data_IF_704887980563
#
_entry.id   IF_704887980563
#
_cell.length_a   1.000
_cell.length_b   1.000
_cell.length_c   1.000
_cell.angle_alpha   90.00
_cell.angle_beta   90.00
_cell.angle_gamma   90.00
#
_symmetry.space_group_name_H-M   'P 1'
#
loop_
_entity.id
_entity.type
_entity.pdbx_description
1 polymer ?
#
# COMPACT_ATOMS: atom_id res chain seq x y z
N UNK A 1 13.16 -24.35 -38.07
CA UNK A 1 12.50 -25.41 -37.53
C UNK A 1 11.53 -25.71 -38.79
N UNK A 2 11.40 -26.64 -39.01
CA UNK A 2 9.97 -26.97 -40.24
C UNK A 2 8.91 -27.44 -39.06
N UNK A 3 8.08 -26.53 -39.85
CA UNK A 3 6.67 -26.71 -39.14
C UNK A 3 5.45 -27.42 -40.08
N UNK A 4 5.09 -28.43 -39.19
CA UNK A 4 3.83 -29.67 -39.97
C UNK A 4 2.46 -28.99 -39.80
N UNK A 5 1.36 -28.80 -40.76
CA UNK A 5 0.03 -28.17 -40.30
C UNK A 5 -0.34 -29.93 -39.79
N UNK A 6 -1.16 -29.72 -38.75
CA UNK A 6 -2.25 -31.02 -38.27
C UNK A 6 -3.71 -30.97 -38.08
N UNK A 7 -4.09 -29.78 -38.81
CA UNK A 7 -5.65 -29.19 -38.67
C UNK A 7 -6.29 -29.70 -39.03
N UNK A 8 -6.15 -30.89 -40.14
CA UNK A 8 -7.04 -32.21 -41.39
C UNK A 8 -6.97 -33.00 -39.96
N UNK A 9 -6.32 -33.21 -39.47
CA UNK A 9 -6.43 -34.21 -38.61
C UNK A 9 -6.62 -33.95 -37.17
N UNK A 10 -6.64 -33.24 -36.54
CA UNK A 10 -7.27 -32.64 -35.00
C UNK A 10 -9.13 -32.55 -35.47
N UNK A 11 -9.04 -32.24 -36.52
CA UNK A 11 -10.55 -31.54 -37.03
C UNK A 11 -10.99 -33.21 -37.31
N UNK A 12 -10.68 -33.96 -38.02
CA UNK A 12 -11.07 -35.37 -38.52
C UNK A 12 -11.54 -36.15 -36.90
N UNK A 13 -10.45 -36.12 -36.19
CA UNK A 13 -10.52 -37.12 -34.52
C UNK A 13 -11.27 -36.55 -33.85
N UNK A 14 -11.51 -34.92 -33.90
CA UNK A 14 -12.89 -34.32 -33.27
C UNK A 14 -14.39 -35.26 -33.39
N UNK A 15 -14.82 -35.03 -34.74
CA UNK A 15 -15.78 -35.71 -35.34
C UNK A 15 -16.11 -37.04 -34.60
N UNK A 16 -14.75 -38.16 -34.24
CA UNK A 16 -15.48 -39.55 -33.64
C UNK A 16 -15.97 -39.37 -32.35
N UNK A 17 -15.24 -37.81 -31.86
CA UNK A 17 -16.21 -37.55 -30.37
C UNK A 17 -17.58 -37.56 -30.24
N UNK A 18 -18.06 -38.26 -29.27
CA UNK A 18 -19.59 -38.45 -28.33
C UNK A 18 -19.68 -36.83 -27.61
N UNK A 19 -21.00 -36.29 -27.55
CA UNK A 19 -21.24 -35.18 -26.86
C UNK A 19 -20.88 -35.54 -25.83
N UNK A 20 -19.94 -34.45 -24.76
CA UNK A 20 -20.08 -34.91 -23.33
C UNK A 20 -18.55 -35.65 -23.11
N UNK A 21 -17.73 -36.53 -24.20
CA UNK A 21 -16.16 -36.95 -24.15
C UNK A 21 -15.30 -35.65 -24.29
N UNK A 22 -14.21 -36.14 -23.16
CA UNK A 22 -13.14 -35.05 -23.89
C UNK A 22 -11.94 -35.83 -23.49
N UNK A 23 -11.04 -35.75 -24.39
CA UNK A 23 -9.38 -36.37 -24.08
C UNK A 23 -8.95 -35.39 -23.29
N UNK A 24 -8.58 -35.80 -22.30
CA UNK A 24 -7.26 -35.20 -21.38
C UNK A 24 -6.48 -36.13 -20.67
N UNK A 25 -5.37 -36.20 -20.26
CA UNK A 25 -4.22 -36.77 -19.40
C UNK A 25 -5.08 -37.27 -18.06
N UNK A 26 -5.33 -38.84 -17.62
CA UNK A 26 -5.68 -39.20 -16.52
C UNK A 26 -5.12 -38.32 -15.46
N UNK A 27 -4.13 -37.88 -15.26
CA UNK A 27 -3.58 -36.71 -13.95
C UNK A 27 -4.19 -35.36 -14.23
N UNK A 28 -4.95 -34.44 -15.36
CA UNK A 28 -5.20 -33.60 -15.53
C UNK A 28 -6.57 -33.40 -14.97
N UNK A 29 -6.62 -32.35 -14.07
CA UNK A 29 -8.35 -32.57 -13.05
C UNK A 29 -9.03 -31.46 -14.24
N UNK A 30 -10.60 -31.50 -13.90
CA UNK A 30 -11.18 -30.67 -14.82
C UNK A 30 -11.42 -28.79 -13.67
N UNK A 31 -10.55 -29.73 -12.36
CA UNK A 31 -10.88 -28.28 -11.53
C UNK A 31 -9.51 -27.16 -11.68
N UNK A 32 -8.23 -27.54 -12.76
CA UNK A 32 -7.61 -26.99 -13.25
C UNK A 32 -8.19 -25.63 -14.41
N UNK A 33 -9.28 -26.54 -15.44
CA UNK A 33 -9.77 -25.66 -16.01
C UNK A 33 -10.45 -24.34 -15.50
N UNK A 34 -10.55 -24.33 -14.48
CA UNK A 34 -11.87 -23.13 -13.63
C UNK A 34 -10.51 -22.04 -13.82
N UNK A 35 -9.56 -22.16 -14.11
CA UNK A 35 -8.67 -20.51 -14.06
C UNK A 35 -8.25 -20.42 -15.00
N UNK A 36 -8.26 -21.01 -16.37
CA UNK A 36 -7.93 -21.19 -17.70
C UNK A 36 -8.53 -19.56 -18.33
N UNK A 37 -7.72 -19.35 -19.04
CA UNK A 37 -7.94 -18.35 -20.11
C UNK A 37 -8.47 -18.55 -21.28
N UNK A 38 -9.76 -17.96 -21.87
CA UNK A 38 -10.44 -18.24 -23.03
C UNK A 38 -9.50 -16.74 -24.62
N UNK A 39 -9.18 -17.29 -25.16
CA UNK A 39 -9.08 -16.76 -26.27
C UNK A 39 -10.04 -16.18 -26.78
N UNK A 40 -9.88 -14.47 -27.59
CA UNK A 40 -10.98 -14.37 -28.16
C UNK A 40 -12.19 -14.20 -27.56
N UNK A 41 -11.86 -14.10 -26.23
CA UNK A 41 -13.36 -13.92 -24.93
C UNK A 41 -12.77 -12.03 -24.54
N UNK A 42 -13.60 -10.96 -24.65
CA UNK A 42 -13.46 -9.93 -24.28
C UNK A 42 -13.30 -9.36 -22.95
N UNK A 43 -13.35 -10.43 -22.19
CA UNK A 43 -13.34 -10.01 -20.67
C UNK A 43 -11.83 -10.85 -20.19
N UNK A 44 -12.17 -11.94 -21.04
CA UNK A 44 -11.13 -12.88 -20.25
C UNK A 44 -9.31 -13.04 -21.28
N UNK A 45 -9.58 -12.27 -22.66
CA UNK A 45 -8.48 -12.16 -23.47
C UNK A 45 -8.09 -11.09 -23.91
N UNK A 46 -6.78 -10.49 -22.59
CA UNK A 46 -5.83 -9.25 -22.78
C UNK A 46 -5.56 -8.63 -24.22
N UNK A 47 -5.20 -9.48 -25.17
CA UNK A 47 -4.92 -9.46 -26.31
C UNK A 47 -6.13 -8.83 -27.40
N UNK A 48 -7.55 -9.28 -26.70
CA UNK A 48 -8.66 -8.75 -27.63
C UNK A 48 -9.00 -7.41 -28.34
N UNK A 49 -9.22 -6.55 -27.17
CA UNK A 49 -9.40 -5.46 -27.17
C UNK A 49 -8.36 -4.74 -26.67
N UNK A 50 -7.73 -3.58 -27.64
CA UNK A 50 -6.43 -3.38 -27.48
C UNK A 50 -6.21 -1.65 -28.37
N UNK A 51 -6.48 -0.72 -27.60
CA UNK A 51 -6.28 0.50 -28.52
C UNK A 51 -4.96 0.33 -28.12
N UNK A 52 -4.00 0.93 -28.74
CA UNK A 52 -2.45 1.40 -28.90
C UNK A 52 -2.42 2.71 -28.39
N UNK A 53 -1.67 2.52 -27.32
CA UNK A 53 -1.03 4.08 -26.44
C UNK A 53 -0.57 4.90 -27.52
N UNK A 54 -0.39 5.93 -27.73
CA UNK A 54 -0.07 6.99 -28.51
C UNK A 54 1.45 7.37 -28.10
N UNK A 55 1.72 6.86 -27.08
CA UNK A 55 3.53 7.14 -26.76
C UNK A 55 4.02 5.73 -26.50
N UNK A 56 5.11 5.25 -26.76
CA UNK A 56 5.90 4.13 -26.18
C UNK A 56 7.24 4.95 -25.60
N UNK A 57 8.07 3.87 -24.70
CA UNK A 57 9.06 4.10 -24.08
C UNK A 57 10.28 4.58 -24.42
N UNK A 58 9.91 4.51 -25.71
CA UNK A 58 11.41 5.10 -26.92
C UNK A 58 11.03 6.50 -27.38
N UNK A 59 9.86 6.76 -27.87
CA UNK A 59 8.76 8.02 -28.16
C UNK A 59 8.88 9.12 -26.77
N UNK A 60 8.42 8.54 -25.62
CA UNK A 60 8.55 9.27 -24.58
C UNK A 60 9.86 10.02 -23.90
N UNK A 61 11.20 9.49 -24.59
CA UNK A 61 12.28 10.10 -24.30
C UNK A 61 12.56 11.55 -24.96
N UNK A 62 11.95 12.10 -25.88
CA UNK A 62 11.38 13.27 -26.85
C UNK A 62 11.00 13.93 -26.37
N UNK A 63 9.38 13.62 -25.47
CA UNK A 63 7.84 13.80 -25.60
C UNK A 63 8.81 15.45 -24.40
N UNK A 64 7.90 16.50 -25.01
CA UNK A 64 7.90 17.36 -24.02
C UNK A 64 6.74 17.85 -23.16
N UNK A 65 6.88 17.43 -21.89
CA UNK A 65 5.69 17.70 -20.97
C UNK A 65 5.67 18.98 -20.04
N UNK A 66 4.26 19.34 -20.03
CA UNK A 66 4.05 20.67 -19.34
C UNK A 66 3.90 20.56 -17.61
N UNK A 67 3.97 21.40 -17.28
CA UNK A 67 4.17 21.10 -15.41
C UNK A 67 2.83 20.97 -15.17
N UNK A 68 1.59 21.10 -15.77
CA UNK A 68 0.36 20.93 -15.18
C UNK A 68 0.29 19.08 -15.70
N UNK A 69 0.88 19.09 -16.66
CA UNK A 69 0.94 17.31 -17.05
C UNK A 69 1.36 16.39 -16.32
N UNK A 70 2.70 17.34 -15.86
CA UNK A 70 3.94 16.89 -14.70
C UNK A 70 2.76 16.22 -13.48
N UNK A 71 2.04 17.69 -12.68
CA UNK A 71 1.35 17.42 -11.84
C UNK A 71 -0.05 16.46 -11.89
N UNK A 72 -0.54 16.35 -12.97
CA UNK A 72 -1.84 15.18 -13.08
C UNK A 72 -1.26 13.87 -12.93
N UNK A 73 -0.11 13.77 -13.76
CA UNK A 73 0.80 12.58 -14.11
C UNK A 73 1.15 11.67 -12.29
N UNK A 74 1.89 12.84 -11.67
CA UNK A 74 1.83 12.56 -10.06
C UNK A 74 0.51 12.09 -9.12
N UNK A 75 -0.58 12.45 -9.79
CA UNK A 75 -1.25 12.64 -8.45
C UNK A 75 -2.34 11.51 -9.26
N UNK A 76 -2.10 10.52 -10.33
CA UNK A 76 -2.58 9.76 -10.80
C UNK A 76 -1.86 8.43 -10.24
N UNK A 77 -0.53 8.44 -10.29
CA UNK A 77 0.31 7.76 -9.63
C UNK A 77 0.26 7.85 -8.85
N UNK A 78 0.05 8.70 -7.69
CA UNK A 78 -0.28 8.06 -6.13
C UNK A 78 -2.02 8.10 -6.26
N UNK A 79 -2.70 7.86 -6.94
CA UNK A 79 -3.85 7.43 -6.79
C UNK A 79 -3.43 5.75 -7.01
N UNK A 80 -2.89 5.37 -7.96
CA UNK A 80 -2.26 4.11 -8.25
C UNK A 80 -1.30 3.38 -7.37
N UNK A 81 -0.47 4.26 -6.57
CA UNK A 81 0.20 3.78 -5.51
C UNK A 81 -1.05 2.92 -4.34
N UNK A 82 -2.16 3.74 -4.29
CA UNK A 82 -2.92 3.33 -2.91
C UNK A 82 -3.98 2.28 -3.44
N UNK A 83 -4.03 2.17 -4.80
CA UNK A 83 -4.94 1.05 -5.05
C UNK A 83 -3.88 -0.26 -5.16
N UNK A 84 -2.41 0.03 -5.69
CA UNK A 84 -1.68 -1.47 -5.37
C UNK A 84 -1.81 -1.50 -3.92
N UNK A 85 -1.91 -0.64 -2.48
CA UNK A 85 -2.05 -1.16 -1.37
C UNK A 85 -3.26 -1.64 -1.10
N UNK A 86 -4.35 -0.96 -1.45
CA UNK A 86 -5.60 -2.21 -0.94
C UNK A 86 -5.76 -3.00 -1.82
N UNK A 87 -4.88 -3.93 -2.58
CA UNK A 87 -4.55 -5.00 -3.04
C UNK A 87 -4.54 -5.36 -4.74
N UNK A 88 -4.98 -4.49 -5.18
CA UNK A 88 -4.73 -4.66 -7.04
C UNK A 88 -3.37 -5.24 -7.34
N UNK A 89 -2.99 -5.60 -8.60
CA UNK A 89 -1.62 -5.87 -8.47
C UNK A 89 -1.25 -4.79 -9.57
N UNK A 90 0.23 -4.85 -8.96
CA UNK A 90 1.35 -3.56 -9.71
C UNK A 90 1.26 -3.60 -10.83
N UNK A 91 0.95 -4.79 -11.74
CA UNK A 91 1.02 -4.48 -13.64
C UNK A 91 -0.19 -3.54 -13.64
N UNK A 92 -1.37 -3.78 -12.95
CA UNK A 92 -2.75 -2.63 -13.12
C UNK A 92 -2.57 -1.50 -12.74
N UNK A 93 -1.65 -1.66 -11.63
CA UNK A 93 -1.78 -0.10 -10.93
C UNK A 93 -0.49 1.00 -11.64
N UNK A 94 0.59 0.66 -10.83
CA UNK A 94 2.17 1.79 -11.29
C UNK A 94 2.24 1.45 -12.42
N UNK A 95 2.41 0.34 -12.81
CA UNK A 95 3.15 -0.09 -14.33
C UNK A 95 2.03 0.10 -15.44
N UNK A 96 0.64 1.06 -15.54
CA UNK A 96 0.26 1.40 -16.54
C UNK A 96 0.61 2.44 -16.30
N UNK A 97 1.73 3.35 -15.94
CA UNK A 97 2.59 4.25 -16.28
C UNK A 97 3.62 3.89 -17.00
N UNK A 98 3.74 4.85 -18.15
CA UNK A 98 5.08 4.69 -19.00
C UNK A 98 6.39 4.87 -18.31
N UNK A 99 6.56 6.38 -17.60
CA UNK A 99 7.20 6.39 -16.80
C UNK A 99 8.39 5.81 -15.81
N UNK A 100 7.01 4.67 -15.28
CA UNK A 100 7.61 3.79 -14.09
C UNK A 100 7.92 2.82 -14.78
N UNK A 101 7.33 2.42 -16.37
CA UNK A 101 8.05 0.95 -16.92
C UNK A 101 9.87 1.73 -17.37
N UNK A 102 10.40 2.86 -17.16
CA UNK A 102 11.57 3.21 -17.70
C UNK A 102 11.64 4.27 -17.19
N UNK A 103 12.24 4.33 -15.63
CA UNK A 103 12.28 5.26 -14.37
C UNK A 103 13.74 6.33 -15.09
N UNK A 104 15.18 5.68 -15.50
CA UNK A 104 16.09 6.07 -15.98
C UNK A 104 15.66 7.42 -17.24
N UNK A 105 15.39 7.21 -17.80
CA UNK A 105 15.15 7.64 -19.33
C UNK A 105 13.89 8.99 -19.14
N UNK A 106 13.69 9.16 -18.01
CA UNK A 106 12.86 10.59 -17.71
C UNK A 106 13.48 11.54 -18.10
N UNK A 107 12.56 12.66 -19.23
CA UNK A 107 13.51 13.77 -19.58
C UNK A 107 13.61 15.11 -18.84
N UNK A 108 11.88 15.41 -17.89
CA UNK A 108 11.69 15.94 -16.91
C UNK A 108 11.96 15.79 -15.71
N UNK A 109 13.26 16.73 -15.27
CA UNK A 109 13.87 16.22 -14.04
C UNK A 109 12.96 16.38 -12.31
N UNK A 110 11.72 16.84 -12.54
CA UNK A 110 10.71 17.15 -11.27
C UNK A 110 10.02 16.01 -11.42
N UNK A 111 9.66 14.86 -12.42
CA UNK A 111 8.93 13.80 -12.70
C UNK A 111 9.62 13.00 -12.49
N UNK A 112 10.99 12.76 -13.25
CA UNK A 112 12.33 12.14 -12.95
C UNK A 112 12.36 11.71 -11.21
N UNK A 113 12.67 12.64 -10.61
CA UNK A 113 13.04 12.63 -9.04
C UNK A 113 11.56 12.14 -8.37
N UNK A 114 10.60 12.63 -8.58
CA UNK A 114 9.39 11.92 -8.22
C UNK A 114 9.40 10.78 -8.38
N UNK A 115 9.62 9.97 -9.66
CA UNK A 115 9.37 8.70 -10.08
C UNK A 115 10.24 8.01 -9.26
N UNK A 116 11.32 8.69 -9.29
CA UNK A 116 12.48 7.79 -8.48
C UNK A 116 12.63 7.54 -7.11
N UNK A 117 11.79 8.52 -6.23
CA UNK A 117 11.18 8.07 -4.68
C UNK A 117 10.10 7.93 -4.61
N UNK A 118 9.02 7.17 -5.69
CA UNK A 118 7.90 6.91 -5.66
C UNK A 118 8.32 4.89 -5.74
N UNK A 119 8.79 4.76 -6.67
CA UNK A 119 9.16 3.53 -6.94
C UNK A 119 10.21 3.05 -5.51
N UNK A 120 11.01 4.26 -4.94
CA UNK A 120 11.87 3.30 -3.67
C UNK A 120 10.53 3.63 -2.43
N UNK A 121 9.65 4.57 -2.43
CA UNK A 121 8.94 3.86 -1.50
C UNK A 121 7.93 2.98 -1.81
N UNK A 122 7.68 2.49 -2.83
CA UNK A 122 6.76 1.27 -3.17
C UNK A 122 8.00 -0.09 -2.93
N UNK A 123 8.64 0.03 -3.18
CA UNK A 123 10.08 -1.25 -2.59
C UNK A 123 10.00 -1.07 -0.95
N UNK A 124 10.15 -0.13 -0.40
CA UNK A 124 10.33 -0.09 1.06
C UNK A 124 8.60 -0.59 1.65
N UNK A 125 7.43 -0.48 1.07
CA UNK A 125 5.98 -0.77 1.62
C UNK A 125 6.37 -2.03 0.87
N UNK A 126 6.62 -2.46 -0.44
CA UNK A 126 6.73 -4.14 -0.59
C UNK A 126 7.35 -4.92 0.62
N UNK A 127 8.14 -4.35 0.84
CA UNK A 127 9.42 -5.53 1.79
C UNK A 127 8.68 -5.41 3.05
N UNK A 128 8.28 -4.26 3.63
CA UNK A 128 7.78 -4.75 4.82
C UNK A 128 6.40 -5.13 4.86
N UNK A 129 5.46 -4.88 3.68
CA UNK A 129 4.01 -5.97 3.83
C UNK A 129 4.50 -7.50 3.57
N UNK A 130 5.42 -7.61 2.73
CA UNK A 130 6.01 -8.86 2.54
C UNK A 130 6.68 -9.85 3.93
N UNK A 131 7.33 -8.47 4.81
CA UNK A 131 7.65 -9.40 6.19
C UNK A 131 6.90 -9.60 6.87
N UNK A 132 5.49 -8.58 6.98
CA UNK A 132 4.48 -8.55 7.23
C UNK A 132 3.75 -10.14 7.42
N UNK A 133 2.93 -10.56 8.20
CA UNK A 133 2.68 -11.72 8.30
C UNK A 133 0.84 -11.35 8.06
N UNK A 134 1.12 -10.98 6.51
CA UNK A 134 -0.13 -10.67 5.48
C UNK A 134 -0.63 -11.40 4.76
N UNK A 135 -2.01 -12.00 4.48
CA UNK A 135 -2.09 -13.07 3.71
C UNK A 135 -2.00 -12.84 2.14
N UNK A 136 -1.79 -13.43 1.72
CA UNK A 136 -1.48 -13.13 0.10
C UNK A 136 -2.59 -13.01 -0.97
N UNK A 137 -3.19 -12.56 -1.38
CA UNK A 137 -4.57 -12.47 -2.44
C UNK A 137 -5.50 -12.07 -1.46
N UNK A 138 -5.66 -11.72 -0.10
CA UNK A 138 -6.61 -11.11 0.78
C UNK A 138 -6.21 -9.90 1.05
N UNK A 139 -5.34 -9.70 1.94
CA UNK A 139 -4.55 -8.56 2.58
C UNK A 139 -3.96 -7.46 1.45
N UNK A 140 -2.79 -7.99 0.39
CA UNK A 140 -2.35 -7.60 -0.54
C UNK A 140 -1.87 -8.28 -1.35
N UNK A 141 -1.52 -7.75 -2.72
CA UNK A 141 -1.34 -9.23 -3.96
C UNK A 141 0.04 -9.22 -4.11
N UNK A 142 0.82 -10.29 -3.43
CA UNK A 142 2.45 -10.74 -4.07
C UNK A 142 2.55 -10.54 -5.31
N UNK A 143 2.89 -9.66 -6.27
CA UNK A 143 4.29 -10.67 -7.27
C UNK A 143 4.77 -11.69 -7.10
N UNK A 144 4.02 -13.09 -7.43
CA UNK A 144 4.63 -14.24 -7.46
C UNK A 144 5.86 -14.61 -8.08
N UNK A 145 5.98 -13.78 -9.44
CA UNK A 145 6.82 -13.95 -10.49
C UNK A 145 8.11 -13.23 -9.78
N UNK A 146 8.12 -12.04 -9.27
CA UNK A 146 9.49 -12.11 -8.66
C UNK A 146 9.87 -10.87 -10.24
N UNK A 147 9.13 -10.77 -10.77
CA UNK A 147 9.15 -9.70 -11.86
C UNK A 147 8.94 -7.69 -11.46
N UNK A 148 8.37 -7.73 -10.30
CA UNK A 148 8.49 -6.74 -9.66
C UNK A 148 9.63 -5.85 -9.26
N UNK A 149 10.55 -6.65 -8.85
CA UNK A 149 12.08 -6.20 -8.35
C UNK A 149 12.90 -5.55 -9.74
N UNK A 150 12.68 -5.81 -10.83
CA UNK A 150 13.61 -5.13 -11.99
C UNK A 150 12.81 -4.00 -12.20
N UNK A 151 11.58 -2.95 -11.70
CA UNK A 151 11.12 -1.94 -11.88
C UNK A 151 11.65 -1.18 -10.25
N UNK A 152 12.21 -2.05 -9.28
CA UNK A 152 12.70 -1.10 -8.21
C UNK A 152 13.90 -0.11 -8.60
N UNK A 153 14.28 0.79 -7.74
CA UNK A 153 15.56 0.99 -8.17
C UNK A 153 16.21 1.30 -7.67
N UNK A 154 16.86 -0.03 -7.40
CA UNK A 154 18.10 -1.01 -6.23
C UNK A 154 19.52 -0.34 -6.49
N UNK A 155 19.56 -0.11 -7.91
CA UNK A 155 20.94 0.88 -7.93
C UNK A 155 21.46 2.02 -7.85
N UNK A 156 20.09 3.17 -7.47
CA UNK A 156 19.83 4.49 -7.15
C UNK A 156 20.26 4.15 -5.58
N UNK A 157 20.83 5.20 -4.54
CA UNK A 157 20.89 5.33 -3.25
C UNK A 157 19.48 6.19 -2.41
N UNK A 158 19.47 5.95 -1.45
CA UNK A 158 18.34 6.42 -1.06
C UNK A 158 18.97 8.12 -0.59
N UNK A 159 19.94 8.34 -0.55
CA UNK A 159 20.47 9.62 0.00
C UNK A 159 20.65 10.64 -1.74
N UNK A 160 20.70 9.60 -2.28
CA UNK A 160 21.34 10.44 -3.84
C UNK A 160 19.50 11.30 -4.21
N UNK A 161 18.33 9.76 -4.42
CA UNK A 161 17.30 10.26 -4.50
C UNK A 161 16.70 11.56 -3.20
N UNK A 162 16.67 11.39 -1.91
CA UNK A 162 16.87 12.34 -1.51
C UNK A 162 17.23 13.79 -0.95
N UNK A 163 18.26 13.74 -1.97
CA UNK A 163 19.29 15.24 -1.99
C UNK A 163 18.85 15.55 -3.55
N UNK A 164 18.18 14.74 -3.96
CA UNK A 164 17.70 15.67 -5.60
C UNK A 164 16.15 15.94 -5.04
N UNK A 165 15.40 15.23 -4.36
CA UNK A 165 14.17 16.03 -4.35
C UNK A 165 14.34 17.49 -3.29
N UNK A 166 15.40 16.97 -2.51
CA UNK A 166 15.76 18.26 -2.03
C UNK A 166 16.62 19.31 -2.58
N UNK A 167 17.16 19.45 -3.74
CA UNK A 167 17.52 20.81 -4.57
C UNK A 167 16.37 21.26 -5.39
N UNK A 168 15.01 20.49 -5.53
CA UNK A 168 14.36 20.15 -6.65
C UNK A 168 13.05 21.36 -5.13
N UNK A 169 13.14 21.21 -4.24
CA UNK A 169 12.25 21.79 -3.66
C UNK A 169 13.11 23.28 -2.96
N UNK A 170 14.51 23.49 -2.74
CA UNK A 170 15.22 24.47 -3.07
C UNK A 170 14.76 25.54 -3.92
N UNK A 171 14.94 24.69 -5.57
CA UNK A 171 14.59 25.63 -6.30
C UNK A 171 13.16 26.31 -6.33
N UNK A 172 12.56 25.65 -6.09
CA UNK A 172 10.72 26.12 -6.41
C UNK A 172 10.84 26.91 -5.15
N UNK A 173 11.21 26.62 -4.15
CA UNK A 173 11.26 27.74 -3.17
C UNK A 173 11.68 29.30 -3.45
N UNK A 174 12.74 28.96 -4.16
CA UNK A 174 13.45 30.50 -4.98
C UNK A 174 13.13 30.75 -5.79
N UNK A 175 12.25 29.87 -6.68
CA UNK A 175 11.52 30.77 -7.88
C UNK A 175 10.15 31.13 -7.00
N UNK A 176 9.50 30.68 -6.18
CA UNK A 176 8.51 31.19 -5.35
C UNK A 176 8.43 32.71 -4.21
N UNK A 177 9.54 32.85 -4.10
CA UNK A 177 10.09 33.76 -3.29
C UNK A 177 10.22 35.31 -4.14
N UNK A 178 11.05 34.85 -5.66
CA UNK A 178 11.19 35.96 -6.55
C UNK A 178 10.19 35.88 -7.35
N UNK A 179 9.27 35.76 -7.62
CA UNK A 179 7.84 35.30 -8.31
C UNK A 179 7.02 36.80 -7.10
N UNK A 180 6.54 36.58 -5.95
CA UNK A 180 6.47 37.18 -4.65
C UNK A 180 6.84 38.21 -4.48
N UNK A 181 8.35 38.36 -4.68
CA UNK A 181 9.13 39.96 -4.51
C UNK A 181 8.31 40.65 -5.74
N UNK A 182 8.73 40.09 -7.14
CA UNK A 182 8.04 41.01 -8.20
C UNK A 182 7.18 40.91 -7.98
N UNK A 183 5.63 40.52 -7.55
CA UNK A 183 4.47 40.76 -7.46
C UNK A 183 4.66 42.10 -6.63
N UNK A 184 5.40 41.95 -5.34
CA UNK A 184 5.07 43.06 -4.41
C UNK A 184 5.86 44.59 -5.23
N UNK A 185 6.94 44.60 -6.44
CA UNK A 185 7.98 45.69 -6.58
C UNK A 185 7.45 45.89 -7.93
N UNK A 186 6.20 46.54 -8.19
CA UNK A 186 5.45 46.73 -9.15
C UNK A 186 7.13 48.08 -10.11
N UNK A 187 8.08 48.64 -9.58
CA UNK A 187 8.87 48.99 -10.31
C UNK A 187 10.42 48.63 -10.24
N UNK A 188 10.91 48.27 -10.47
CA UNK A 188 12.63 48.36 -11.53
C UNK A 188 13.09 46.86 -11.79
N UNK A 189 13.30 47.38 -13.01
CA UNK A 189 14.32 45.96 -13.91
C UNK A 189 15.54 46.25 -12.93
N UNK A 190 15.82 45.00 -12.62
CA UNK A 190 17.14 44.50 -12.75
C UNK A 190 17.64 43.00 -12.74
N UNK A 191 18.24 42.50 -14.12
CA UNK A 191 18.64 41.51 -14.45
C UNK A 191 19.52 40.89 -13.35
N UNK A 192 19.16 39.12 -13.33
CA UNK A 192 19.80 38.30 -12.55
C UNK A 192 19.03 36.84 -13.34
N UNK A 193 19.49 35.91 -14.10
CA UNK A 193 19.74 34.84 -14.80
C UNK A 193 18.22 34.24 -14.15
N UNK A 194 17.47 34.74 -15.16
CA UNK A 194 15.86 34.49 -15.43
C UNK A 194 15.67 33.11 -15.95
N UNK A 195 15.97 32.56 -15.22
CA UNK A 195 15.80 30.47 -15.10
C UNK A 195 13.90 30.94 -16.01
N UNK A 196 13.80 30.26 -17.37
CA UNK A 196 12.77 30.09 -18.30
C UNK A 196 11.31 30.55 -17.30
N UNK A 197 10.28 31.09 -17.42
CA UNK A 197 9.22 30.51 -16.95
C UNK A 197 8.48 28.88 -17.24
N UNK A 198 7.60 28.48 -16.24
CA UNK A 198 7.49 27.15 -16.58
C UNK A 198 6.12 26.75 -17.91
N UNK A 199 5.67 28.14 -18.58
CA UNK A 199 4.96 28.30 -19.60
C UNK A 199 3.73 28.81 -18.87
N UNK A 200 2.83 29.67 -19.05
CA UNK A 200 1.71 29.86 -18.68
C UNK A 200 1.62 31.52 -17.97
N UNK A 201 0.09 31.82 -17.96
CA UNK A 201 -0.15 33.11 -17.09
C UNK A 201 0.52 33.29 -15.74
N UNK A 202 1.17 34.92 -15.54
CA UNK A 202 1.98 35.08 -14.06
C UNK A 202 1.02 34.05 -12.61
N UNK A 203 -0.31 34.36 -12.84
CA UNK A 203 -1.15 34.46 -11.90
C UNK A 203 -1.20 32.67 -11.65
N UNK A 204 -1.17 32.31 -12.82
CA UNK A 204 -0.67 30.39 -12.27
C UNK A 204 0.53 29.87 -11.94
N UNK A 205 1.30 30.52 -12.51
CA UNK A 205 2.69 30.00 -11.95
C UNK A 205 2.81 29.80 -10.48
N UNK A 206 2.03 30.73 -9.43
CA UNK A 206 2.26 30.27 -8.31
C UNK A 206 1.62 29.51 -7.80
N UNK A 207 0.51 29.18 -8.23
CA UNK A 207 -0.18 27.92 -7.83
C UNK A 207 0.21 26.57 -8.36
N UNK A 208 0.69 26.29 -10.03
CA UNK A 208 1.76 25.73 -10.02
C UNK A 208 3.04 25.08 -9.35
N UNK A 209 3.71 26.07 -8.91
CA UNK A 209 5.00 26.23 -8.11
C UNK A 209 4.39 25.92 -6.72
N UNK A 210 3.40 26.24 -6.04
CA UNK A 210 3.16 25.43 -4.61
C UNK A 210 2.36 24.20 -4.94
N UNK A 211 1.77 23.73 -6.10
CA UNK A 211 1.46 22.52 -6.31
C UNK A 211 2.20 21.46 -6.46
N UNK A 212 3.66 21.61 -6.99
CA UNK A 212 4.55 20.72 -7.17
C UNK A 212 5.08 20.48 -6.05
N UNK A 213 5.88 21.52 -5.48
CA UNK A 213 6.14 21.50 -3.79
C UNK A 213 5.90 20.84 -2.94
N UNK A 214 4.57 20.97 -2.90
CA UNK A 214 3.61 20.02 -1.87
C UNK A 214 4.05 18.71 -2.38
N UNK A 215 3.96 18.43 -3.81
CA UNK A 215 3.98 17.17 -3.70
C UNK A 215 5.37 16.12 -4.31
N UNK A 216 6.30 17.11 -4.22
CA UNK A 216 8.11 16.73 -3.44
C UNK A 216 8.41 17.03 -2.09
N UNK A 217 7.83 17.86 -1.37
CA UNK A 217 7.66 17.77 0.07
C UNK A 217 7.24 16.37 0.67
N UNK A 218 5.69 15.94 0.38
CA UNK A 218 5.09 15.00 0.45
C UNK A 218 6.37 13.36 0.42
N UNK A 219 6.81 13.79 -1.16
CA UNK A 219 7.11 12.24 -1.22
C UNK A 219 8.84 12.08 -0.80
N UNK A 220 9.60 13.51 -0.47
CA UNK A 220 10.80 13.17 0.16
C UNK A 220 10.61 12.79 1.82
N UNK A 221 9.32 13.29 2.31
CA UNK A 221 9.15 13.13 4.15
C UNK A 221 8.72 11.81 3.72
N UNK A 222 7.77 11.23 2.93
CA UNK A 222 7.46 9.64 2.97
C UNK A 222 8.39 9.02 2.74
N UNK A 223 9.15 9.10 1.71
CA UNK A 223 10.61 8.00 1.76
C UNK A 223 11.41 8.38 2.70
N UNK A 224 11.80 9.50 3.76
CA UNK A 224 12.28 9.51 5.03
C UNK A 224 11.93 8.32 5.96
N UNK A 225 10.57 8.51 5.71
CA UNK A 225 9.79 7.88 6.68
C UNK A 225 10.00 6.34 6.39
N UNK A 226 9.81 5.75 6.02
CA UNK A 226 9.94 4.52 5.09
C UNK A 226 11.48 4.19 5.27
N UNK A 227 12.68 4.62 4.86
CA UNK A 227 13.93 4.35 4.96
C UNK A 227 14.52 4.08 6.36
N UNK A 228 14.02 5.00 7.39
CA UNK A 228 14.10 5.01 8.38
C UNK A 228 13.37 4.04 9.62
N UNK A 229 12.49 3.46 8.78
CA UNK A 229 11.39 2.47 9.94
C UNK A 229 12.09 1.26 10.09
N UNK A 230 13.71 0.93 9.16
CA UNK A 230 14.47 -0.43 9.46
C UNK A 230 15.01 -0.41 10.86
N UNK A 231 15.76 1.21 11.16
CA UNK A 231 16.12 1.52 12.49
C UNK A 231 14.90 1.74 13.93
N UNK A 232 15.13 0.58 14.56
CA UNK A 232 14.03 0.42 15.70
C UNK A 232 14.75 1.13 16.70
N UNK A 233 14.87 2.57 17.27
CA UNK A 233 15.67 3.61 18.40
C UNK A 233 15.08 4.90 18.36
N UNK A 234 14.37 4.89 19.95
CA UNK A 234 13.46 5.79 20.13
C UNK A 234 13.96 7.49 19.50
N UNK A 235 15.13 7.70 19.20
CA UNK A 235 15.65 8.78 18.86
C UNK A 235 15.11 9.05 17.29
N UNK A 236 15.46 7.88 16.50
CA UNK A 236 14.80 7.90 15.08
C UNK A 236 13.24 8.04 15.71
N UNK A 237 12.22 7.20 16.32
CA UNK A 237 11.27 7.39 16.34
C UNK A 237 10.20 8.61 16.09
N UNK A 238 11.38 9.65 17.46
CA UNK A 238 10.92 10.77 17.26
C UNK A 238 11.11 11.44 15.95
N UNK A 239 12.04 11.11 14.94
CA UNK A 239 12.35 12.01 13.49
C UNK A 239 11.88 11.71 12.67
N UNK A 240 10.94 10.03 12.84
CA UNK A 240 9.77 9.13 12.01
C UNK A 240 8.65 10.52 12.31
N UNK A 241 8.47 10.36 13.50
CA UNK A 241 7.12 11.05 13.82
C UNK A 241 7.29 12.62 13.64
N UNK A 242 8.32 13.34 13.10
CA UNK A 242 8.40 14.80 12.68
C UNK A 242 8.06 14.27 11.38
N UNK A 243 8.75 13.55 10.55
CA UNK A 243 8.34 13.79 9.26
C UNK A 243 7.39 13.29 8.92
N UNK A 244 6.29 12.45 9.53
CA UNK A 244 4.90 11.67 9.09
C UNK A 244 4.17 13.02 9.56
N UNK A 245 4.50 14.17 10.55
CA UNK A 245 3.84 15.02 10.68
C UNK A 245 3.71 16.07 9.23
N UNK A 246 5.41 16.29 9.20
CA UNK A 246 5.44 17.14 8.15
C UNK A 246 4.87 16.56 6.66
N UNK A 247 4.69 15.21 6.62
CA UNK A 247 4.17 14.70 5.37
C UNK A 247 2.97 15.15 5.38
N UNK A 248 1.89 14.82 6.45
CA UNK A 248 -0.10 14.89 6.92
C UNK A 248 -0.01 16.58 6.42
N UNK A 249 0.46 17.56 6.50
CA UNK A 249 0.43 19.24 6.58
C UNK A 249 0.56 19.01 5.02
N UNK A 250 0.95 18.24 4.22
CA UNK A 250 1.39 18.65 2.96
C UNK A 250 0.20 18.02 2.01
N UNK A 251 -0.88 17.06 2.94
CA UNK A 251 -2.02 16.43 2.20
C UNK A 251 -3.05 17.44 1.74
N UNK A 252 -3.53 18.15 2.99
CA UNK A 252 -4.77 18.92 2.24
C UNK A 252 -3.95 20.40 1.05
N UNK A 253 -3.19 20.64 1.13
CA UNK A 253 -2.68 21.26 0.12
C UNK A 253 -2.58 20.54 -1.60
N UNK A 254 -2.24 19.22 -1.35
CA UNK A 254 -2.15 18.49 -2.28
C UNK A 254 -3.78 18.30 -3.15
N UNK A 255 -4.70 18.15 -2.08
CA UNK A 255 -6.05 18.34 -2.40
C UNK A 255 -6.86 19.62 -2.87
N UNK A 256 -6.51 20.31 -2.15
CA UNK A 256 -7.20 21.41 -3.02
C UNK A 256 -6.04 22.11 -4.28
N UNK A 257 -4.91 22.01 -4.51
CA UNK A 257 -4.34 22.09 -5.75
C UNK A 257 -4.46 20.89 -7.02
N UNK A 258 -4.87 19.71 -6.41
CA UNK A 258 -5.34 18.84 -7.85
C UNK A 258 -6.59 19.59 -8.27
N UNK A 259 -7.79 19.86 -7.50
CA UNK A 259 -9.07 20.61 -8.04
C UNK A 259 -8.98 21.57 -9.26
N UNK A 260 -7.78 22.17 -8.86
CA UNK A 260 -7.54 23.70 -9.98
C UNK A 260 -6.68 23.38 -10.90
N UNK A 261 -5.90 22.41 -11.36
CA UNK A 261 -4.93 21.81 -12.40
C UNK A 261 -5.58 20.86 -13.28
N UNK A 262 -5.90 21.29 -14.21
CA UNK A 262 -6.69 20.72 -15.61
C UNK A 262 -5.63 20.54 -16.59
N UNK A 263 -5.36 18.81 -16.85
CA UNK A 263 -4.20 18.11 -17.74
C UNK A 263 -4.67 17.15 -18.52
N UNK A 264 -4.78 17.01 -19.57
CA UNK A 264 -5.10 15.70 -19.98
C UNK A 264 -3.52 14.51 -19.94
N UNK A 265 -4.21 13.58 -19.75
CA UNK A 265 -2.40 12.64 -19.37
C UNK A 265 -2.84 11.51 -19.80
N UNK A 266 -3.97 11.13 -20.78
CA UNK A 266 -4.62 9.72 -20.54
C UNK A 266 -3.16 8.81 -21.79
N UNK A 267 -3.08 9.96 -22.44
CA UNK A 267 -1.62 9.18 -23.72
C UNK A 267 -0.40 8.30 -22.76
N UNK A 268 -0.35 8.81 -21.68
CA UNK A 268 0.69 8.74 -20.76
C UNK A 268 0.71 7.58 -19.89
N UNK A 269 -0.26 6.53 -19.98
CA UNK A 269 -1.12 5.62 -19.37
C UNK A 269 -1.48 4.29 -20.45
N UNK A 270 -0.57 2.92 -20.08
CA UNK A 270 -1.48 1.97 -20.86
C UNK A 270 -1.96 1.15 -19.94
N UNK A 271 -3.33 1.04 -20.39
CA UNK A 271 -4.20 0.22 -19.21
C UNK A 271 -3.52 -1.10 -19.31
N UNK A 272 -3.65 -1.17 -20.43
CA UNK A 272 -3.69 -2.52 -21.13
C UNK A 272 -1.97 -3.23 -20.85
N UNK A 273 -1.20 -2.86 -20.14
CA UNK A 273 0.36 -3.21 -20.62
C UNK A 273 -0.09 -4.75 -19.57
N UNK A 274 -0.77 -4.80 -19.03
CA UNK A 274 -0.72 -6.50 -18.05
C UNK A 274 -0.12 -7.40 -19.79
N UNK A 275 -0.78 -7.21 -20.74
CA UNK A 275 -0.53 -8.01 -22.09
C UNK A 275 0.52 -8.82 -22.25
N UNK A 276 1.62 -7.41 -22.29
CA UNK A 276 2.56 -7.91 -21.79
C UNK A 276 3.54 -8.18 -20.84
N UNK A 277 3.23 -8.33 -19.80
CA UNK A 277 3.64 -8.24 -18.17
C UNK A 277 3.57 -9.42 -17.81
N UNK A 278 1.81 -9.46 -17.87
CA UNK A 278 1.45 -11.07 -16.90
C UNK A 278 0.15 -10.97 -17.81
N UNK A 279 0.42 -11.99 -18.65
CA UNK A 279 -1.21 -12.40 -19.56
C UNK A 279 -1.71 -13.52 -18.96
N UNK A 280 -1.66 -14.24 -17.43
CA UNK A 280 -2.27 -15.16 -16.73
C UNK A 280 -3.67 -15.03 -16.20
N UNK A 281 -3.98 -13.34 -16.56
CA UNK A 281 -5.11 -13.07 -15.69
C UNK A 281 -6.13 -11.90 -16.98
N UNK A 282 -7.36 -12.15 -16.00
CA UNK A 282 -8.28 -11.12 -17.40
C UNK A 282 -7.97 -9.73 -16.70
N UNK A 283 -8.53 -8.84 -18.18
CA UNK A 283 -8.49 -7.17 -17.91
C UNK A 283 -9.07 -6.88 -16.50
N UNK A 284 -8.50 -5.92 -15.83
CA UNK A 284 -9.24 -5.34 -14.65
C UNK A 284 -8.53 -4.06 -15.20
N UNK A 285 -9.72 -2.81 -15.40
CA UNK A 285 -9.36 -1.72 -15.37
C UNK A 285 -9.70 -1.35 -13.82
N UNK A 286 -8.94 -0.49 -13.18
CA UNK A 286 -8.65 -0.08 -11.97
C UNK A 286 -9.08 1.95 -11.95
N UNK A 287 -10.21 1.69 -11.29
CA UNK A 287 -11.08 3.28 -11.23
C UNK A 287 -10.82 3.79 -9.64
N UNK A 288 -10.35 4.28 -9.56
CA UNK A 288 -10.56 5.34 -8.40
C UNK A 288 -11.12 6.80 -8.48
N UNK A 289 -11.26 7.62 -6.96
CA UNK A 289 -11.19 8.81 -6.87
C UNK A 289 -10.06 9.59 -6.21
N UNK A 290 -9.88 10.68 -6.65
CA UNK A 290 -9.01 11.44 -5.58
C UNK A 290 -9.07 11.66 -4.28
N UNK A 291 -10.44 11.91 -4.35
CA UNK A 291 -10.97 12.18 -2.67
C UNK A 291 -10.35 10.71 -1.99
N UNK A 292 -11.36 9.38 -2.48
CA UNK A 292 -10.63 7.80 -1.92
C UNK A 292 -9.21 7.85 -1.65
N UNK A 293 -8.13 8.86 -2.42
CA UNK A 293 -6.76 8.84 -2.24
C UNK A 293 -6.12 9.41 -1.25
N UNK A 294 -6.76 10.68 -1.02
CA UNK A 294 -6.58 11.68 0.10
C UNK A 294 -7.20 11.28 1.58
N UNK A 295 -8.28 10.88 1.80
CA UNK A 295 -8.55 9.94 2.06
C UNK A 295 -8.14 8.45 3.10
N UNK A 296 -7.36 8.10 2.02
CA UNK A 296 -6.71 6.45 2.49
C UNK A 296 -5.35 7.22 3.17
N UNK A 297 -4.75 8.03 2.17
CA UNK A 297 -3.10 9.08 2.86
C UNK A 297 -3.88 9.23 4.00
N UNK A 298 -4.71 10.33 4.54
CA UNK A 298 -5.31 11.09 5.97
C UNK A 298 -5.63 10.10 6.86
N UNK A 299 -5.87 8.82 6.20
CA UNK A 299 -6.27 7.92 7.69
C UNK A 299 -4.66 7.31 8.12
N UNK A 300 -4.22 6.90 6.78
CA UNK A 300 -2.52 5.82 7.44
C UNK A 300 -1.81 6.84 7.90
N UNK A 301 -1.76 8.35 7.99
CA UNK A 301 -0.58 8.84 8.33
C UNK A 301 -1.06 9.22 9.90
N UNK A 302 -2.76 9.65 10.33
CA UNK A 302 -2.94 9.67 11.40
C UNK A 302 -3.09 8.64 12.29
N UNK A 303 -2.96 7.17 12.04
CA UNK A 303 -2.59 6.19 12.42
C UNK A 303 -1.22 5.97 12.39
N UNK A 304 -0.41 5.92 12.11
CA UNK A 304 0.54 5.86 11.85
C UNK A 304 1.43 6.83 12.58
N UNK A 305 1.08 8.51 13.13
CA UNK A 305 1.63 9.02 14.49
C UNK A 305 1.14 8.62 15.15
N UNK A 306 -0.10 7.86 15.57
CA UNK A 306 -0.29 7.34 16.77
C UNK A 306 0.34 6.79 17.35
N UNK A 307 1.01 5.48 16.46
CA UNK A 307 1.46 4.15 16.36
C UNK A 307 2.87 4.80 16.99
N UNK A 308 3.60 5.42 16.44
CA UNK A 308 4.69 6.41 16.62
C UNK A 308 5.21 6.86 18.25
N UNK A 309 3.15 7.87 18.96
CA UNK A 309 3.69 8.38 19.65
C UNK A 309 2.99 6.92 20.57
N UNK A 310 2.88 5.99 20.63
CA UNK A 310 2.79 4.71 21.89
C UNK A 310 4.40 4.48 22.19
N UNK A 311 5.45 4.65 20.82
CA UNK A 311 6.74 3.81 21.10
C UNK A 311 7.40 4.66 22.46
N UNK A 312 6.97 6.04 22.01
CA UNK A 312 7.51 7.37 22.90
C UNK A 312 7.03 7.55 24.31
N UNK A 313 5.94 7.01 24.60
CA UNK A 313 5.13 7.01 25.84
C UNK A 313 5.26 5.68 26.46
N UNK A 314 4.84 4.87 26.03
CA UNK A 314 4.95 3.46 26.75
C UNK A 314 6.38 2.89 27.01
N UNK A 315 6.46 2.50 28.05
CA UNK A 315 7.99 1.50 28.75
C UNK A 315 8.07 0.49 27.20
N UNK A 316 9.40 0.74 26.74
CA UNK A 316 9.55 -0.37 25.62
C UNK A 316 9.38 -1.66 25.96
N UNK A 317 9.35 -2.60 27.41
CA UNK A 317 9.62 -3.64 27.87
C UNK A 317 7.69 -4.12 27.90
N UNK A 318 7.18 -3.28 28.06
CA UNK A 318 5.72 -3.53 27.89
C UNK A 318 4.80 -3.48 26.65
N UNK A 319 5.78 -2.89 25.92
CA UNK A 319 5.29 -2.77 24.54
C UNK A 319 5.84 -3.85 23.56
N UNK A 320 6.64 -4.91 24.19
CA UNK A 320 7.39 -6.14 23.20
C UNK A 320 5.98 -7.18 24.04
N UNK A 321 5.96 -6.83 25.51
CA UNK A 321 5.06 -8.02 25.82
C UNK A 321 3.43 -8.23 25.16
N UNK A 322 3.30 -6.74 24.75
CA UNK A 322 1.43 -6.48 23.98
C UNK A 322 1.89 -6.53 22.61
N UNK A 323 2.94 -7.01 21.53
CA UNK A 323 2.99 -6.39 20.24
C UNK A 323 2.16 -7.31 19.82
N UNK A 324 2.17 -9.03 19.96
CA UNK A 324 1.54 -10.38 19.40
C UNK A 324 -0.10 -9.94 19.66
N UNK A 325 -0.26 -8.95 20.77
CA UNK A 325 -1.93 -8.61 20.98
C UNK A 325 -2.01 -7.68 20.18
N UNK A 326 -1.38 -6.77 19.97
CA UNK A 326 -1.95 -5.38 18.98
C UNK A 326 -1.46 -6.00 17.57
N UNK A 327 -0.40 -7.02 17.18
CA UNK A 327 -0.73 -7.68 15.74
C UNK A 327 -1.82 -8.34 15.33
N UNK A 328 -2.46 -8.76 16.17
CA UNK A 328 -3.68 -9.59 16.35
C UNK A 328 -4.74 -7.99 15.23
N UNK A 329 -5.21 -7.13 16.07
CA UNK A 329 -6.01 -6.61 15.72
C UNK A 329 -5.28 -5.13 14.34
N UNK A 330 -3.91 -5.90 13.63
CA UNK A 330 -3.60 -5.07 12.44
C UNK A 330 -4.26 -6.31 11.29
N UNK A 331 -4.95 -7.55 11.64
CA UNK A 331 -5.38 -8.04 10.66
C UNK A 331 -6.72 -7.83 10.21
N UNK A 332 -7.19 -8.14 8.73
CA UNK A 332 -8.44 -7.75 8.60
C UNK A 332 -9.69 -8.38 9.25
N UNK A 333 -10.85 -7.52 9.45
CA UNK A 333 -11.64 -7.82 10.20
C UNK A 333 -12.45 -9.36 10.16
N UNK A 334 -13.06 -10.04 9.44
CA UNK A 334 -12.76 -11.16 8.80
C UNK A 334 -11.66 -12.69 9.58
N UNK A 335 -10.60 -12.06 9.20
CA UNK A 335 -9.50 -13.19 10.16
C UNK A 335 -9.18 -12.53 11.39
N UNK A 336 -9.35 -11.57 12.02
CA UNK A 336 -9.25 -11.00 12.96
C UNK A 336 -10.02 -12.09 13.94
N UNK A 337 -11.69 -12.12 13.87
CA UNK A 337 -12.68 -13.46 14.14
C UNK A 337 -12.18 -14.10 13.77
N UNK A 338 -11.62 -15.21 12.76
CA UNK A 338 -11.00 -16.52 12.36
C UNK A 338 -10.02 -16.66 13.76
N UNK A 339 -8.97 -15.78 13.63
CA UNK A 339 -8.23 -15.97 14.70
C UNK A 339 -8.17 -15.77 16.22
N UNK A 340 -9.44 -14.94 16.49
CA UNK A 340 -9.84 -15.35 17.65
C UNK A 340 -10.58 -16.73 18.32
N UNK A 341 -11.05 -17.20 17.58
CA UNK A 341 -11.16 -18.66 18.02
C UNK A 341 -10.38 -19.25 18.28
N UNK A 342 -9.44 -19.13 17.59
CA UNK A 342 -7.89 -20.04 18.13
C UNK A 342 -7.52 -19.86 19.52
N UNK A 343 -7.22 -18.25 19.41
CA UNK A 343 -6.50 -17.43 21.06
C UNK A 343 -7.48 -18.20 22.06
N UNK A 344 -8.97 -17.81 21.71
CA UNK A 344 -9.96 -17.92 23.11
C UNK A 344 -9.38 -19.48 23.78
N UNK A 345 -9.12 -20.37 22.71
CA UNK A 345 -9.13 -21.73 23.27
C UNK A 345 -7.55 -21.94 23.54
N UNK A 346 -6.87 -21.35 23.35
CA UNK A 346 -4.89 -21.19 23.66
C UNK A 346 -5.70 -20.64 25.16
N UNK A 347 -5.82 -19.49 24.95
CA UNK A 347 -6.00 -18.82 26.51
C UNK A 347 -6.89 -19.34 27.27
N UNK A 348 -7.43 -20.26 26.78
CA UNK A 348 -8.47 -21.38 27.62
C UNK A 348 -7.55 -22.83 28.88
N UNK A 349 -6.50 -22.97 28.16
CA UNK A 349 -5.59 -23.99 28.52
C UNK A 349 -4.38 -23.29 29.21
N UNK A 350 -4.49 -21.30 28.39
CA UNK A 350 -3.52 -21.02 29.45
C UNK A 350 -3.32 -20.69 30.71
N UNK A 351 -5.22 -20.44 30.93
CA UNK A 351 -5.84 -20.27 32.19
C UNK A 351 -5.55 -21.51 33.49
N UNK A 352 -5.91 -22.74 32.79
CA UNK A 352 -5.69 -23.93 33.63
C UNK A 352 -4.44 -23.99 33.96
N UNK A 353 -3.19 -23.50 32.86
CA UNK A 353 -1.65 -24.01 33.64
C UNK A 353 -1.62 -22.60 34.87
N UNK A 354 -2.99 -20.98 34.22
CA UNK A 354 -2.07 -20.49 35.62
C UNK A 354 -2.46 -20.32 37.22
N UNK A 355 -4.13 -21.20 36.85
CA UNK A 355 -4.86 -21.56 38.03
C UNK A 355 -3.58 -22.64 38.81
N UNK A 356 -3.07 -23.78 38.06
CA UNK A 356 -2.22 -24.69 38.94
C UNK A 356 -0.83 -23.90 39.24
N UNK A 357 -0.86 -22.39 38.78
CA UNK A 357 0.47 -21.81 39.39
C UNK A 357 0.55 -20.97 39.95
N UNK A 358 -0.60 -20.30 40.60
CA UNK A 358 -1.40 -19.29 41.56
C UNK A 358 -1.57 -20.30 42.34
N UNK A 359 -2.00 -21.60 42.92
CA UNK A 359 -2.29 -22.83 43.42
C UNK A 359 -0.52 -23.08 44.29
N UNK A 360 0.04 -22.99 43.65
CA UNK A 360 1.52 -23.51 43.74
C UNK A 360 2.33 -22.39 44.51
N UNK A 361 1.95 -21.40 43.99
CA UNK A 361 2.52 -20.10 44.52
C UNK A 361 1.98 -19.75 45.95
N UNK A 362 0.61 -19.99 45.89
CA UNK A 362 0.21 -19.95 47.27
C UNK A 362 0.21 -20.69 48.48
N UNK A 363 0.36 -22.51 47.77
CA UNK A 363 1.05 -22.99 48.93
C UNK A 363 2.56 -22.97 49.30
N UNK A 364 3.36 -22.26 48.53
CA UNK A 364 4.57 -21.98 49.13
C UNK A 364 4.56 -20.89 50.13
N UNK A 365 4.00 -19.73 49.47
CA UNK A 365 3.80 -18.56 50.16
C UNK A 365 3.16 -18.90 51.70
N UNK A 366 2.13 -19.48 51.83
CA UNK A 366 1.54 -20.10 53.04
C UNK A 366 2.42 -21.05 53.62
N UNK A 367 3.16 -21.79 53.22
CA UNK A 367 4.18 -22.88 54.06
C UNK A 367 5.07 -21.58 54.50
N UNK A 368 6.09 -20.46 53.59
CA UNK A 368 6.89 -19.58 53.65
C UNK A 368 6.49 -18.71 55.04
N UNK A 369 4.84 -18.17 55.25
CA UNK A 369 4.87 -17.04 55.93
C UNK A 369 4.16 -17.72 57.56
N UNK A 370 3.78 -18.99 57.62
CA UNK A 370 3.90 -19.91 59.06
C UNK A 370 2.33 -19.56 59.29
N UNK A 371 1.43 -18.67 58.43
CA UNK A 371 0.19 -18.08 58.55
C UNK A 371 -0.88 -18.82 58.35
N UNK A 372 -1.71 -19.64 59.56
CA UNK A 372 -2.09 -21.17 59.39
C UNK A 372 -3.96 -20.00 59.91
N UNK A 373 -4.27 -19.44 58.55
CA UNK A 373 -5.37 -18.58 58.39
C UNK A 373 -6.40 -18.85 57.12
N UNK A 374 -7.33 -19.08 57.53
CA UNK A 374 -8.30 -19.87 56.43
C UNK A 374 -8.36 -18.61 54.82
N UNK A 375 -7.60 -18.58 54.54
CA UNK A 375 -7.64 -17.30 53.98
C UNK A 375 -7.70 -18.81 52.11
N UNK A 376 -8.49 -18.26 51.46
CA UNK A 376 -8.80 -18.95 49.89
C UNK A 376 -7.43 -18.77 49.32
N UNK A 377 -7.13 -19.56 48.24
CA UNK A 377 -5.67 -19.45 47.29
C UNK A 377 -6.67 -17.42 46.30
N UNK A 378 -5.76 -17.13 46.37
CA UNK A 378 -5.68 -15.71 45.64
C UNK A 378 -5.61 -16.22 44.20
N UNK A 379 -6.34 -16.00 43.51
CA UNK A 379 -5.95 -16.46 41.99
C UNK A 379 -5.60 -15.25 40.80
N UNK A 380 -4.36 -14.51 41.29
CA UNK A 380 -4.00 -13.04 40.73
C UNK A 380 -3.67 -13.04 39.35
N UNK A 381 -2.77 -14.10 38.73
CA UNK A 381 -2.52 -14.65 37.53
C UNK A 381 -3.76 -14.79 36.63
N UNK A 382 -4.13 -16.29 37.18
CA UNK A 382 -5.83 -16.55 36.18
C UNK A 382 -7.07 -15.56 36.11
N UNK A 383 -6.90 -15.06 37.30
CA UNK A 383 -7.80 -13.89 37.05
C UNK A 383 -7.38 -12.75 35.95
N UNK A 384 -6.24 -12.28 35.82
CA UNK A 384 -6.00 -11.80 34.72
C UNK A 384 -6.29 -12.48 33.02
N UNK A 385 -5.44 -13.47 33.12
CA UNK A 385 -5.57 -14.46 32.14
C UNK A 385 -7.34 -14.09 31.22
N UNK A 386 -8.39 -14.93 32.41
CA UNK A 386 -9.51 -14.78 32.12
C UNK A 386 -10.24 -13.59 31.73
N UNK A 387 -9.83 -12.34 32.49
CA UNK A 387 -10.35 -11.11 32.12
C UNK A 387 -9.71 -10.73 30.54
N UNK A 388 -8.87 -11.15 30.11
CA UNK A 388 -8.13 -10.98 28.94
C UNK A 388 -9.08 -11.66 27.62
N UNK A 389 -9.27 -12.76 28.14
CA UNK A 389 -10.05 -14.42 27.79
C UNK A 389 -11.17 -13.64 27.46
N UNK A 390 -11.88 -13.16 28.72
CA UNK A 390 -13.50 -12.45 28.16
C UNK A 390 -13.53 -11.60 27.54
N UNK A 391 -12.90 -10.50 27.37
CA UNK A 391 -12.56 -9.33 26.35
C UNK A 391 -12.60 -9.80 25.05
N UNK A 392 -11.33 -11.17 24.46
CA UNK A 392 -11.90 -11.78 22.84
C UNK A 392 -12.86 -12.61 23.13
N UNK A 393 -13.62 -13.02 23.77
CA UNK A 393 -14.98 -13.16 23.60
C UNK A 393 -15.86 -12.22 22.84
N UNK A 394 -16.20 -11.36 24.01
CA UNK A 394 -16.71 -9.72 23.74
C UNK A 394 -16.34 -9.79 22.25
N UNK A 395 -15.01 -9.56 21.75
CA UNK A 395 -14.85 -8.66 20.03
C UNK A 395 -15.40 -10.06 19.04
N UNK A 396 -14.89 -11.19 19.46
CA UNK A 396 -15.72 -12.25 18.75
C UNK A 396 -16.85 -12.56 18.59
N UNK A 397 -17.65 -12.26 19.68
CA UNK A 397 -19.38 -11.68 19.25
C UNK A 397 -19.35 -10.32 18.58
N UNK A 398 -19.32 -9.03 18.72
CA UNK A 398 -19.37 -8.25 18.23
C UNK A 398 -18.62 -8.04 16.57
N UNK A 399 -17.67 -8.52 16.33
CA UNK A 399 -17.22 -8.93 15.04
C UNK A 399 -18.14 -9.78 14.36
N UNK A 400 -18.88 -10.81 14.86
CA UNK A 400 -19.54 -11.48 13.88
C UNK A 400 -20.96 -10.65 13.53
N UNK A 401 -21.61 -9.54 14.48
CA UNK A 401 -22.92 -8.92 14.11
C UNK A 401 -21.89 -7.73 13.16
N UNK A 402 -20.80 -7.40 13.49
CA UNK A 402 -20.56 -6.56 12.42
C UNK A 402 -20.06 -6.98 11.20
N UNK A 403 -19.90 -8.18 10.79
CA UNK A 403 -19.53 -9.01 9.59
C UNK A 403 -20.93 -9.81 9.24
N UNK A 404 -22.12 -9.31 9.83
CA UNK A 404 -23.24 -9.94 9.06
C UNK A 404 -23.79 -11.18 9.01
N UNK A 405 -22.52 -11.77 10.25
CA UNK A 405 -22.41 -13.63 10.30
C UNK A 405 -23.73 -14.00 10.93
N UNK A 406 -24.58 -13.63 11.76
CA UNK A 406 -25.60 -13.82 12.80
C UNK A 406 -26.82 -13.34 11.59
N UNK A 407 -27.61 -14.42 11.82
CA UNK A 407 -29.12 -13.88 11.07
C UNK A 407 -29.98 -13.15 11.64
N UNK A 408 -31.19 -12.39 11.81
CA UNK A 408 -31.68 -11.41 12.56
C UNK A 408 -32.45 -12.40 13.62
N UNK A 409 -32.91 -13.67 13.48
CA UNK A 409 -33.09 -14.21 14.91
C UNK A 409 -32.19 -14.72 15.78
N UNK A 410 -30.93 -14.78 15.24
CA UNK A 410 -30.24 -14.91 15.93
C UNK A 410 -29.60 -14.06 17.20
N UNK A 411 -29.52 -12.71 16.28
CA UNK A 411 -29.40 -11.64 17.33
C UNK A 411 -29.63 -11.69 18.91
N UNK A 412 -30.87 -11.91 19.17
CA UNK A 412 -31.44 -12.17 20.27
C UNK A 412 -30.66 -12.70 21.24
N UNK A 413 -30.01 -13.89 20.63
CA UNK A 413 -28.95 -15.19 21.59
C UNK A 413 -27.88 -14.37 21.68
N UNK A 414 -27.25 -13.88 20.35
CA UNK A 414 -25.90 -13.26 20.40
C UNK A 414 -25.90 -11.92 21.32
N UNK A 415 -27.12 -10.99 21.91
CA UNK A 415 -26.73 -10.09 22.65
C UNK A 415 -27.05 -10.19 24.11
N UNK A 416 -27.68 -11.53 24.28
CA UNK A 416 -28.23 -12.22 25.63
C UNK A 416 -26.87 -13.01 26.21
#
# INVERSE_FOLDING_TARGET
MSYKDITDLVNRATEDFAVGQLLKKSSFTLYETMSAIEIMDPKMDSGMKCEKPKYTCETLKTCTISMEQVIKIIDRLQGLEVQWLKGYMIYQTLLTCLFANDPLNISNPYLRAYTHGLLKCCYYSYTYVTSANVYSEEDFVRDSSGYIDNYFPRNISDEEIVNDLQKLEEELMKRLKNQKKNNSNNNSTNSNEELPPFQGDPEKEIEIIDAILARIRFRRAFLNVLSNFVQSNKKNMNKIKKSLTFAATQIPIMEKTEKTIQADINDFFDENINRKMYSQMPRVTVKFTSEETYEYYSNFFTEAIYLCSLTVEAPYQALISFVDCIRIYGYNRARLRRLLVKFIAEWDKLQEECELLDNNLWNTLVISLKSYDNEEPKYYISSWVYHIKLSYLEEYLSLGIELEIFMKHELLYTYW
#
